data_IF_196222408540
#
_entry.id   IF_196222408540
#
_cell.length_a   1.000
_cell.length_b   1.000
_cell.length_c   1.000
_cell.angle_alpha   90.00
_cell.angle_beta   90.00
_cell.angle_gamma   90.00
#
_symmetry.space_group_name_H-M   'P 1'
#
loop_
_entity.id
_entity.type
_entity.pdbx_description
1 polymer ?
#
# COMPACT_ATOMS: atom_id res chain seq x y z
N UNK A 1 9.88 -10.23 18.19
CA UNK A 1 10.47 -10.09 19.77
C UNK A 1 9.42 -9.31 20.35
N UNK A 2 9.68 -8.17 20.20
CA UNK A 2 9.02 -7.00 21.24
C UNK A 2 7.64 -7.21 21.36
N UNK A 3 6.98 -7.64 20.31
CA UNK A 3 5.03 -7.51 20.15
C UNK A 3 5.29 -8.92 20.99
N UNK A 4 6.03 -10.12 21.10
CA UNK A 4 5.78 -11.66 22.17
C UNK A 4 6.05 -10.93 23.23
N UNK A 5 6.78 -10.49 23.71
CA UNK A 5 7.30 -9.99 24.91
C UNK A 5 6.36 -8.87 25.67
N UNK A 6 5.74 -8.29 25.02
CA UNK A 6 4.04 -7.82 24.57
C UNK A 6 3.28 -8.36 25.22
N UNK A 7 2.86 -9.01 24.39
CA UNK A 7 2.07 -10.42 24.35
C UNK A 7 2.00 -11.51 25.64
N UNK A 8 3.09 -11.94 26.22
CA UNK A 8 3.50 -12.70 27.50
C UNK A 8 3.30 -11.82 28.57
N UNK A 9 3.74 -10.72 28.51
CA UNK A 9 3.42 -10.00 29.85
C UNK A 9 1.83 -9.63 29.91
N UNK A 10 1.37 -8.88 29.04
CA UNK A 10 -0.17 -9.16 29.24
C UNK A 10 -0.84 -10.34 29.88
N UNK A 11 -0.19 -11.39 29.39
CA UNK A 11 -1.15 -12.16 29.26
C UNK A 11 -0.60 -13.14 30.74
N UNK A 12 0.34 -12.86 31.53
CA UNK A 12 0.97 -13.16 32.72
C UNK A 12 0.04 -11.86 33.85
N UNK A 13 0.16 -11.08 32.94
CA UNK A 13 -0.70 -9.92 34.23
C UNK A 13 -2.41 -9.93 34.40
N UNK A 14 -3.18 -10.61 33.53
CA UNK A 14 -4.01 -11.00 33.16
C UNK A 14 -4.36 -12.77 33.85
N UNK A 15 -3.53 -13.30 33.81
CA UNK A 15 -3.32 -14.76 34.20
C UNK A 15 -4.17 -15.88 33.22
N UNK A 16 -3.61 -15.21 32.05
CA UNK A 16 -4.47 -16.39 30.83
C UNK A 16 -3.53 -16.78 29.77
N UNK A 17 -3.61 -17.77 30.03
CA UNK A 17 -2.77 -18.66 28.91
C UNK A 17 -1.65 -18.16 28.03
N UNK A 18 -0.69 -18.59 27.60
CA UNK A 18 0.37 -18.31 26.53
C UNK A 18 0.00 -18.84 25.67
N UNK A 19 -0.17 -17.63 24.17
CA UNK A 19 -0.62 -17.86 23.02
C UNK A 19 -2.15 -17.83 23.29
N UNK A 20 -2.77 -17.41 23.52
CA UNK A 20 -4.15 -17.12 23.93
C UNK A 20 -3.90 -15.32 22.37
N UNK A 21 -3.30 -14.72 22.65
CA UNK A 21 -3.63 -13.45 22.21
C UNK A 21 -2.51 -13.85 20.32
N UNK A 22 -3.59 -13.74 19.46
CA UNK A 22 -3.22 -13.97 18.41
C UNK A 22 -3.06 -12.88 17.12
N UNK A 23 -1.70 -12.52 16.55
CA UNK A 23 -1.64 -11.41 15.59
C UNK A 23 -1.04 -11.98 14.67
N UNK A 24 -1.47 -11.58 13.19
CA UNK A 24 -1.21 -11.62 12.05
C UNK A 24 -0.24 -10.22 11.40
N UNK A 25 0.96 -10.82 10.98
CA UNK A 25 2.04 -9.43 10.59
C UNK A 25 1.63 -9.47 9.17
N UNK A 26 1.88 -8.16 8.89
CA UNK A 26 1.65 -7.56 7.60
C UNK A 26 3.49 -6.93 7.33
N UNK A 27 3.76 -8.27 6.43
CA UNK A 27 4.64 -7.56 5.64
C UNK A 27 4.76 -6.36 4.55
N UNK A 28 4.86 -5.31 5.09
CA UNK A 28 4.74 -4.57 4.27
C UNK A 28 5.84 -3.55 4.07
N UNK A 29 7.08 -4.19 4.66
CA UNK A 29 8.30 -3.15 4.78
C UNK A 29 9.46 -4.02 3.60
N UNK A 30 10.01 -3.60 2.79
CA UNK A 30 11.28 -4.09 2.07
C UNK A 30 12.09 -5.10 3.02
N UNK A 31 12.36 -4.90 4.20
CA UNK A 31 12.87 -5.42 5.30
C UNK A 31 12.60 -6.57 5.32
N UNK A 32 11.52 -6.74 6.02
CA UNK A 32 10.29 -8.07 6.44
C UNK A 32 10.47 -8.78 5.31
N UNK A 33 10.52 -8.50 4.12
CA UNK A 33 10.33 -9.52 3.17
C UNK A 33 11.64 -10.54 3.12
N UNK A 34 12.50 -9.99 3.54
CA UNK A 34 13.78 -11.16 4.00
C UNK A 34 14.04 -11.90 5.18
N UNK A 35 13.29 -11.23 6.49
CA UNK A 35 13.11 -11.97 7.34
C UNK A 35 12.22 -12.63 7.67
N UNK A 36 10.98 -12.94 6.97
CA UNK A 36 9.70 -13.85 6.85
C UNK A 36 9.65 -14.91 8.13
N UNK A 37 10.59 -15.71 7.99
CA UNK A 37 10.73 -16.81 8.43
C UNK A 37 10.85 -16.74 10.02
N UNK A 38 12.22 -15.49 10.32
CA UNK A 38 12.44 -15.01 11.74
C UNK A 38 11.14 -14.32 12.15
N UNK A 39 10.55 -13.42 11.64
CA UNK A 39 9.34 -12.77 12.29
C UNK A 39 8.29 -13.88 13.25
N UNK A 40 7.83 -15.41 12.04
CA UNK A 40 7.29 -16.02 12.74
C UNK A 40 8.00 -16.96 13.36
N UNK A 41 9.64 -17.28 13.76
CA UNK A 41 9.96 -17.49 14.85
C UNK A 41 9.64 -17.04 16.30
N UNK A 42 10.01 -15.70 15.99
CA UNK A 42 9.70 -15.14 17.44
C UNK A 42 8.41 -14.32 17.81
N UNK A 43 7.13 -15.09 16.67
CA UNK A 43 6.04 -15.05 16.77
C UNK A 43 5.43 -15.93 17.00
N UNK A 44 6.06 -17.66 17.45
CA UNK A 44 5.38 -18.75 16.85
C UNK A 44 4.80 -19.12 17.66
N UNK A 45 4.58 -18.68 19.29
CA UNK A 45 3.42 -19.20 20.34
C UNK A 45 2.35 -18.13 19.66
N UNK A 46 2.11 -17.03 19.32
CA UNK A 46 1.28 -15.92 18.80
C UNK A 46 0.84 -15.56 17.21
N UNK A 47 1.88 -15.88 16.49
CA UNK A 47 1.56 -16.33 15.54
C UNK A 47 -0.39 -16.44 14.14
N UNK A 48 -0.59 -15.82 13.59
CA UNK A 48 -1.53 -16.57 13.26
C UNK A 48 -1.72 -16.71 11.74
N UNK A 49 -0.58 -15.54 10.89
CA UNK A 49 -0.03 -15.53 9.61
C UNK A 49 0.68 -14.55 9.35
N UNK A 50 0.57 -14.47 8.19
CA UNK A 50 1.46 -12.91 7.59
C UNK A 50 0.55 -12.71 6.37
N UNK A 51 0.52 -11.59 6.09
CA UNK A 51 -0.21 -10.43 4.68
C UNK A 51 0.34 -9.68 3.82
N UNK A 52 0.08 -10.07 2.16
CA UNK A 52 0.27 -9.13 1.38
C UNK A 52 -0.23 -7.90 1.52
N UNK A 53 1.04 -6.37 1.32
CA UNK A 53 0.57 -5.34 1.13
C UNK A 53 0.82 -4.64 -0.42
N UNK A 54 0.46 -3.86 -0.72
CA UNK A 54 1.30 -3.12 -2.01
C UNK A 54 1.74 -1.92 -2.21
N UNK A 55 0.73 -0.86 -1.16
CA UNK A 55 1.11 0.65 -1.46
C UNK A 55 2.28 0.43 -0.08
N UNK A 56 2.03 0.20 1.23
CA UNK A 56 2.99 0.25 2.18
C UNK A 56 4.57 -0.78 1.32
N UNK A 57 4.19 -1.38 1.13
CA UNK A 57 5.51 -2.21 0.21
C UNK A 57 6.15 -1.42 -0.38
N UNK A 58 6.24 -0.76 -1.46
CA UNK A 58 6.55 0.41 -2.80
C UNK A 58 7.03 1.63 -1.95
N UNK A 59 6.04 1.67 -1.37
CA UNK A 59 6.59 2.96 -0.07
C UNK A 59 8.10 2.68 0.47
N UNK A 60 8.10 1.57 1.18
CA UNK A 60 9.30 1.04 1.83
C UNK A 60 10.41 0.79 0.89
N UNK A 61 9.75 0.21 -0.23
CA UNK A 61 11.12 -0.17 -1.24
C UNK A 61 11.84 1.27 -1.04
N UNK A 62 10.94 2.19 -1.79
CA UNK A 62 11.77 3.56 -1.98
C UNK A 62 12.15 4.32 -0.77
N UNK A 63 12.06 4.34 0.11
CA UNK A 63 12.25 4.55 1.50
C UNK A 63 13.72 3.70 2.01
N UNK A 64 13.75 2.50 1.74
CA UNK A 64 14.73 1.61 2.21
C UNK A 64 16.16 1.92 0.82
N UNK A 65 15.68 2.51 -0.24
CA UNK A 65 16.69 2.21 -1.49
C UNK A 65 16.49 3.91 -2.11
N UNK A 66 16.62 5.12 -0.93
CA UNK A 66 15.85 6.60 -1.32
C UNK A 66 17.39 7.09 -1.53
N UNK A 67 18.79 6.33 -1.51
CA UNK A 67 20.06 6.90 -1.83
C UNK A 67 20.28 6.15 -3.08
N UNK A 68 19.52 5.42 -3.90
CA UNK A 68 19.95 4.70 -4.96
C UNK A 68 18.91 4.80 -5.97
N UNK A 69 19.58 5.53 -7.48
CA UNK A 69 19.17 6.12 -8.48
C UNK A 69 18.72 4.63 -9.65
N UNK A 70 19.29 3.47 -9.67
CA UNK A 70 19.49 2.37 -9.97
C UNK A 70 17.81 1.72 -9.69
N UNK A 71 17.57 2.58 -8.23
CA UNK A 71 16.34 1.81 -7.80
C UNK A 71 14.71 2.30 -8.00
N UNK A 72 14.96 3.28 -9.03
CA UNK A 72 14.20 4.04 -9.21
C UNK A 72 12.83 3.66 -9.82
N UNK A 73 11.53 3.99 -8.87
CA UNK A 73 10.37 3.14 -9.94
C UNK A 73 9.46 4.10 -10.91
N UNK A 74 8.86 2.98 -11.26
CA UNK A 74 7.57 3.99 -12.60
C UNK A 74 6.56 4.24 -12.07
N UNK A 75 5.74 5.10 -11.85
CA UNK A 75 4.36 5.25 -11.81
C UNK A 75 4.03 4.61 -11.00
N UNK A 76 3.33 4.44 -9.45
CA UNK A 76 2.79 3.45 -8.73
C UNK A 76 1.83 2.70 -9.24
N UNK A 77 0.67 3.36 -10.11
CA UNK A 77 -0.07 2.79 -10.89
C UNK A 77 0.30 1.26 -11.90
N UNK A 78 1.40 1.37 -12.49
CA UNK A 78 2.09 0.74 -12.75
C UNK A 78 2.70 -0.38 -12.17
N UNK A 79 3.54 -0.10 -10.73
CA UNK A 79 3.77 -1.58 -10.25
C UNK A 79 2.65 -2.34 -9.48
N UNK A 80 2.34 -2.73 -9.78
CA UNK A 80 1.56 -4.25 -9.83
C UNK A 80 1.62 -5.34 -9.30
N UNK A 81 0.89 -5.73 -8.10
CA UNK A 81 1.10 -7.19 -8.24
C UNK A 81 1.28 -8.10 -8.86
N UNK A 82 1.65 -8.05 -10.67
CA UNK A 82 2.25 -8.86 -11.45
C UNK A 82 3.50 -8.75 -11.56
N UNK A 83 4.21 -7.59 -11.14
CA UNK A 83 5.38 -7.23 -11.77
C UNK A 83 6.53 -8.40 -10.90
N UNK A 84 7.59 -8.56 -11.57
CA UNK A 84 8.17 -9.82 -11.04
C UNK A 84 8.72 -9.59 -9.19
N UNK A 85 9.40 -8.28 -8.98
CA UNK A 85 9.52 -8.49 -7.41
C UNK A 85 8.15 -8.38 -6.38
N UNK A 86 6.86 -8.11 -7.46
CA UNK A 86 6.00 -8.18 -5.95
C UNK A 86 5.16 -9.28 -6.43
N UNK A 87 5.57 -10.05 -7.71
CA UNK A 87 4.68 -11.92 -7.55
C UNK A 87 6.08 -12.44 -6.73
N UNK A 88 7.04 -12.24 -6.65
CA UNK A 88 8.41 -12.84 -6.48
C UNK A 88 7.91 -12.83 -4.20
N UNK A 89 7.64 -11.74 -3.98
CA UNK A 89 7.31 -11.56 -2.72
C UNK A 89 5.90 -11.95 -2.36
N UNK A 90 5.01 -12.50 -2.84
CA UNK A 90 3.92 -13.41 -2.75
C UNK A 90 4.02 -14.88 -2.44
N UNK A 91 5.33 -14.98 -3.91
CA UNK A 91 4.99 -16.35 -3.17
C UNK A 91 5.99 -16.92 -2.36
N UNK A 92 7.09 -16.26 -1.75
CA UNK A 92 8.45 -16.27 -1.20
C UNK A 92 7.25 -16.43 0.38
N UNK A 93 5.87 -15.39 0.61
CA UNK A 93 5.03 -15.10 1.68
C UNK A 93 4.11 -16.34 2.04
N UNK A 94 3.87 -17.05 1.19
CA UNK A 94 2.41 -17.92 0.55
C UNK A 94 3.84 -19.39 0.87
N UNK A 95 4.31 -19.42 0.36
CA UNK A 95 5.68 -20.43 0.77
C UNK A 95 6.11 -20.57 2.48
N UNK A 96 6.87 -19.43 2.70
CA UNK A 96 7.34 -19.57 4.00
C UNK A 96 6.07 -19.81 5.40
N UNK A 97 5.01 -18.74 4.98
CA UNK A 97 3.39 -19.09 5.90
C UNK A 97 3.54 -20.30 5.92
N UNK A 98 2.91 -21.42 4.34
CA UNK A 98 2.42 -22.62 4.38
C UNK A 98 3.77 -23.50 5.41
N UNK A 99 5.09 -23.24 4.88
CA UNK A 99 5.81 -24.17 5.72
C UNK A 99 5.77 -24.28 6.88
N UNK A 100 5.60 -23.14 7.59
CA UNK A 100 5.25 -23.34 8.89
C UNK A 100 4.08 -23.70 9.53
N UNK A 101 3.12 -23.75 8.66
CA UNK A 101 1.34 -24.39 8.54
C UNK A 101 0.58 -23.52 9.10
N UNK A 102 1.11 -22.06 8.62
CA UNK A 102 -0.09 -20.54 9.15
C UNK A 102 -0.19 -20.13 7.97
N UNK A 103 -1.09 -19.47 8.64
CA UNK A 103 -2.02 -18.23 7.28
C UNK A 103 -0.94 -17.78 6.23
N UNK A 104 -1.70 -17.27 4.70
CA UNK A 104 -0.74 -16.30 4.27
C UNK A 104 -2.04 -15.62 3.43
N UNK A 105 -2.18 -14.28 3.81
CA UNK A 105 -3.22 -13.21 3.55
C UNK A 105 -2.93 -12.58 2.35
N UNK A 106 -4.23 -12.61 1.23
CA UNK A 106 -3.88 -11.89 0.19
C UNK A 106 -3.58 -10.11 0.53
N UNK A 107 -4.03 -9.80 -0.52
CA UNK A 107 -4.23 -7.98 -0.54
C UNK A 107 -5.44 -6.94 -0.34
N UNK A 108 -5.14 -5.72 -0.39
CA UNK A 108 -6.49 -5.26 -0.24
C UNK A 108 -7.15 -5.03 -2.07
N UNK A 109 -8.44 -4.97 -1.77
CA UNK A 109 -9.34 -4.38 -3.13
C UNK A 109 -10.00 -3.19 -2.56
N UNK A 110 -9.27 -2.13 -3.10
CA UNK A 110 -10.06 -0.66 -2.04
C UNK A 110 -11.11 -0.07 -2.74
N UNK A 111 -11.72 -0.76 -4.29
CA UNK A 111 -12.63 -0.06 -5.15
C UNK A 111 -14.33 0.10 -4.09
N UNK A 112 -14.50 1.12 -4.30
CA UNK A 112 -15.78 1.33 -4.10
C UNK A 112 -17.38 1.87 -4.91
N UNK A 113 -18.46 0.34 -4.49
CA UNK A 113 -19.05 -0.04 -6.23
C UNK A 113 -19.92 1.80 -6.56
N UNK A 114 -19.33 2.18 -7.97
CA UNK A 114 -19.89 3.09 -8.86
C UNK A 114 -21.71 2.93 -8.94
N UNK A 115 -22.48 3.81 -8.11
CA UNK A 115 -23.90 3.31 -8.77
C UNK A 115 -24.33 4.10 -10.10
N UNK A 116 -23.66 5.16 -10.15
CA UNK A 116 -24.49 6.09 -11.45
C UNK A 116 -23.34 6.19 -12.38
N UNK A 117 -22.54 4.61 -12.88
CA UNK A 117 -22.00 4.82 -13.70
C UNK A 117 -21.96 3.12 -13.88
N UNK A 118 -22.76 2.23 -14.45
CA UNK A 118 -22.59 0.86 -14.75
C UNK A 118 -21.35 0.52 -15.65
N UNK A 119 -21.07 1.38 -16.72
CA UNK A 119 -19.89 0.87 -17.71
C UNK A 119 -18.25 0.95 -16.66
N UNK A 120 -17.70 1.60 -15.99
CA UNK A 120 -17.04 2.23 -15.26
C UNK A 120 -16.80 1.19 -13.66
N UNK A 121 -18.10 0.73 -13.32
CA UNK A 121 -18.37 -0.04 -12.11
C UNK A 121 -18.02 -1.54 -12.15
N UNK A 122 -18.92 -1.88 -13.30
CA UNK A 122 -18.27 -3.00 -14.40
C UNK A 122 -16.64 -3.39 -14.39
N UNK A 123 -16.06 -2.18 -15.08
CA UNK A 123 -14.75 -2.33 -15.41
C UNK A 123 -13.77 -2.34 -14.10
N UNK A 124 -14.44 -1.94 -13.10
CA UNK A 124 -14.03 -1.41 -11.86
C UNK A 124 -14.12 -3.33 -10.84
N UNK A 125 -15.14 -3.75 -10.59
CA UNK A 125 -16.01 -5.11 -10.41
C UNK A 125 -14.78 -6.22 -10.85
N UNK A 126 -14.20 -6.09 -12.30
CA UNK A 126 -13.56 -6.89 -12.89
C UNK A 126 -12.36 -7.04 -12.69
N UNK A 127 -11.76 -6.21 -12.02
CA UNK A 127 -10.74 -5.48 -11.80
C UNK A 127 -10.28 -6.73 -10.39
N UNK A 128 -11.14 -6.13 -9.63
CA UNK A 128 -11.23 -7.09 -8.37
C UNK A 128 -11.51 -8.25 -8.41
N UNK A 129 -12.53 -9.05 -9.71
CA UNK A 129 -12.46 -10.60 -9.71
C UNK A 129 -11.07 -11.00 -10.40
N UNK A 130 -10.51 -10.43 -11.47
CA UNK A 130 -9.03 -10.30 -11.34
C UNK A 130 -7.98 -10.72 -10.38
N UNK A 131 -7.89 -10.00 -9.42
CA UNK A 131 -7.15 -9.78 -8.31
C UNK A 131 -7.64 -10.73 -7.81
N UNK A 132 -8.58 -10.80 -7.32
CA UNK A 132 -9.06 -12.27 -5.80
C UNK A 132 -8.70 -13.25 -6.35
N UNK A 133 -8.58 -13.38 -7.89
CA UNK A 133 -8.56 -14.59 -8.75
C UNK A 133 -7.40 -15.22 -8.62
N UNK A 134 -6.54 -14.41 -9.27
CA UNK A 134 -5.01 -14.03 -9.26
C UNK A 134 -4.29 -14.54 -7.78
N UNK A 135 -5.01 -14.28 -6.32
CA UNK A 135 -4.36 -14.39 -5.38
C UNK A 135 -4.77 -15.74 -4.26
N UNK A 136 -6.20 -15.88 -5.27
CA UNK A 136 -6.60 -17.82 -4.66
C UNK A 136 -5.70 -18.54 -5.48
N UNK A 137 -5.36 -18.25 -6.67
CA UNK A 137 -4.67 -19.52 -7.38
C UNK A 137 -3.37 -19.12 -7.09
N UNK A 138 -2.81 -18.62 -6.18
CA UNK A 138 -1.13 -18.32 -5.99
C UNK A 138 -1.10 -18.74 -4.69
N UNK A 139 -2.27 -18.70 -3.81
CA UNK A 139 -2.21 -20.01 -2.57
C UNK A 139 -2.32 -19.26 -1.26
N UNK A 140 -3.37 -17.69 -1.57
CA UNK A 140 -3.55 -17.40 -0.29
C UNK A 140 -5.08 -17.98 0.30
N UNK A 141 -4.83 -17.57 1.33
CA UNK A 141 -5.47 -18.54 2.66
C UNK A 141 -6.60 -17.36 2.63
N UNK A 142 -6.97 -16.60 2.40
CA UNK A 142 -7.83 -15.10 1.65
C UNK A 142 -7.38 -13.97 1.66
N UNK A 143 -8.12 -13.40 2.28
CA UNK A 143 -8.04 -11.38 0.71
C UNK A 143 -8.95 -10.23 1.63
N UNK A 144 -8.60 -9.44 1.60
CA UNK A 144 -9.31 -7.91 1.66
C UNK A 144 -9.89 -7.22 0.70
N UNK A 145 -11.25 -6.59 1.72
CA UNK A 145 -11.82 -5.67 0.98
C UNK A 145 -11.96 -4.76 1.77
N UNK A 146 -12.45 -3.09 1.34
CA UNK A 146 -12.30 -2.34 1.78
C UNK A 146 -13.74 -1.52 1.76
N UNK A 147 -14.77 -2.18 0.97
CA UNK A 147 -16.82 -1.86 1.23
C UNK A 147 -16.99 -3.43 1.20
N UNK A 148 -18.20 -3.38 1.48
CA UNK A 148 -18.93 -4.63 2.17
C UNK A 148 -19.12 -4.76 1.11
N UNK A 149 -19.83 -4.01 -0.37
CA UNK A 149 -20.42 -4.44 -1.55
C UNK A 149 -19.49 -5.53 -2.21
N UNK A 150 -17.83 -5.51 -2.01
CA UNK A 150 -16.93 -6.57 -2.31
C UNK A 150 -17.49 -7.57 -1.98
N UNK A 151 -17.57 -7.40 -0.87
CA UNK A 151 -17.46 -9.28 0.16
C UNK A 151 -18.38 -10.28 -0.91
N UNK A 152 -19.70 -9.96 -1.26
CA UNK A 152 -20.01 -11.43 -2.58
C UNK A 152 -19.24 -11.89 -3.37
N UNK A 153 -18.03 -11.26 -3.84
CA UNK A 153 -17.44 -10.94 -5.11
C UNK A 153 -16.26 -11.43 -4.57
N UNK A 154 -15.61 -11.20 -3.81
CA UNK A 154 -14.47 -11.75 -2.98
C UNK A 154 -14.51 -13.33 -2.99
N UNK A 155 -15.90 -13.67 -1.82
CA UNK A 155 -16.43 -14.68 -1.15
C UNK A 155 -16.68 -15.95 -2.38
N UNK A 156 -17.22 -15.51 -3.66
CA UNK A 156 -17.58 -16.15 -4.65
C UNK A 156 -16.01 -16.88 -5.18
N UNK A 157 -15.30 -16.12 -5.23
CA UNK A 157 -14.20 -16.15 -5.71
C UNK A 157 -13.68 -17.25 -5.35
N UNK A 158 -13.08 -17.00 -3.84
CA UNK A 158 -12.40 -17.72 -2.69
C UNK A 158 -13.33 -19.23 -2.55
N UNK A 159 -14.22 -19.17 -2.42
CA UNK A 159 -15.64 -20.50 -2.51
C UNK A 159 -15.45 -21.45 -3.57
N UNK A 160 -15.02 -21.03 -4.41
CA UNK A 160 -15.19 -21.83 -6.00
C UNK A 160 -13.45 -22.22 -5.87
N UNK A 161 -12.53 -21.33 -5.69
CA UNK A 161 -11.69 -22.23 -5.97
C UNK A 161 -10.37 -22.35 -4.71
N UNK A 162 -11.21 -22.48 -3.40
CA UNK A 162 -10.69 -22.63 -2.40
C UNK A 162 -11.65 -23.46 -1.23
N UNK A 163 -12.08 -24.62 -1.96
CA UNK A 163 -13.68 -25.34 -1.50
C UNK A 163 -12.49 -25.66 -0.24
N UNK A 164 -11.73 -25.59 0.29
CA UNK A 164 -11.48 -25.99 1.65
C UNK A 164 -11.04 -24.94 2.80
N UNK A 165 -10.81 -25.04 4.34
CA UNK A 165 -10.91 -23.73 5.09
C UNK A 165 -9.80 -22.81 4.85
N UNK A 166 -8.78 -23.57 4.13
CA UNK A 166 -7.61 -22.73 4.01
C UNK A 166 -6.62 -23.74 2.54
N UNK A 167 -5.89 -22.99 2.27
CA UNK A 167 -4.65 -23.68 1.06
C UNK A 167 -3.16 -23.67 2.01
N UNK A 168 -3.55 -23.89 3.13
CA UNK A 168 -2.04 -24.71 3.95
C UNK A 168 -1.35 -25.41 3.64
N UNK A 169 -2.03 -26.18 3.35
CA UNK A 169 -1.48 -27.76 2.60
C UNK A 169 -0.66 -27.78 1.67
N UNK A 170 -0.80 -26.39 0.61
CA UNK A 170 -0.10 -26.27 -0.38
C UNK A 170 1.22 -25.72 0.04
N UNK A 171 2.13 -26.61 0.38
CA UNK A 171 3.79 -26.34 0.42
C UNK A 171 4.59 -25.22 -0.43
N UNK A 172 4.18 -25.44 -1.91
CA UNK A 172 4.91 -24.34 -2.75
C UNK A 172 6.50 -24.66 -2.81
N UNK A 173 6.52 -26.38 -2.91
CA UNK A 173 8.15 -26.47 -2.49
C UNK A 173 9.22 -26.10 -3.60
N UNK A 174 8.38 -26.07 -5.07
CA UNK A 174 8.43 -25.38 -6.36
C UNK A 174 9.75 -24.14 -6.11
N UNK A 175 8.70 -23.39 -5.21
CA UNK A 175 9.23 -21.43 -5.43
C UNK A 175 10.70 -21.66 -4.62
N UNK A 176 11.57 -20.59 -5.90
CA UNK A 176 12.91 -20.34 -5.52
C UNK A 176 13.11 -18.93 -5.51
N UNK A 177 13.02 -17.85 -4.47
CA UNK A 177 12.99 -16.64 -4.25
C UNK A 177 14.11 -16.48 -4.42
N UNK A 178 15.00 -15.81 -4.71
CA UNK A 178 16.48 -14.60 -4.53
C UNK A 178 16.20 -13.27 -3.72
N UNK A 179 17.31 -12.87 -3.28
CA UNK A 179 17.46 -11.46 -2.94
C UNK A 179 16.85 -10.68 -4.36
N UNK A 180 17.71 -10.97 -5.51
CA UNK A 180 17.20 -9.90 -6.72
C UNK A 180 16.10 -10.41 -6.63
N UNK A 181 15.15 -11.48 -6.56
CA UNK A 181 13.70 -11.27 -7.37
C UNK A 181 13.36 -10.35 -6.68
N UNK A 182 13.32 -10.30 -4.94
CA UNK A 182 12.76 -9.25 -4.65
C UNK A 182 12.56 -7.72 -4.94
N UNK A 183 14.34 -7.87 -5.23
CA UNK A 183 14.75 -5.88 -5.48
C UNK A 183 14.81 -6.13 -7.05
N UNK A 184 14.31 -6.14 -8.03
CA UNK A 184 14.17 -5.73 -9.05
C UNK A 184 13.33 -5.27 -9.73
N UNK A 185 13.73 -3.75 -10.08
CA UNK A 185 12.92 -2.53 -10.25
C UNK A 185 12.09 -3.39 -11.89
N UNK A 186 10.86 -2.93 -11.64
CA UNK A 186 9.63 -3.19 -12.80
C UNK A 186 9.81 -1.83 -13.61
N UNK A 187 9.99 -2.75 -15.17
CA UNK A 187 9.83 -1.30 -16.30
C UNK A 187 8.44 -0.57 -15.90
N UNK A 188 8.63 0.52 -16.45
CA UNK A 188 7.03 1.29 -16.76
C UNK A 188 7.69 2.97 -16.66
N UNK A 189 6.64 3.83 -17.04
CA UNK A 189 6.74 5.48 -17.25
C UNK A 189 6.70 6.23 -16.18
N UNK A 190 7.11 7.40 -16.36
CA UNK A 190 6.84 8.42 -15.58
C UNK A 190 6.12 9.51 -16.12
N UNK A 191 5.43 9.91 -16.11
CA UNK A 191 4.69 10.81 -16.78
C UNK A 191 3.61 12.41 -16.19
N UNK A 192 3.40 13.25 -16.85
CA UNK A 192 2.48 13.93 -16.04
C UNK A 192 1.80 14.14 -14.97
N UNK A 193 0.42 12.67 -16.03
CA UNK A 193 -0.33 12.34 -15.57
C UNK A 193 -0.23 11.91 -14.13
N UNK A 194 0.43 10.69 -14.34
CA UNK A 194 0.83 10.27 -12.78
C UNK A 194 1.53 11.09 -11.74
N UNK A 195 2.21 12.07 -12.18
CA UNK A 195 3.05 12.99 -10.97
C UNK A 195 1.53 14.42 -10.44
N UNK A 196 0.68 14.72 -11.73
CA UNK A 196 -0.47 15.49 -11.20
C UNK A 196 -1.75 14.37 -10.36
N UNK A 197 -1.68 12.89 -10.35
CA UNK A 197 -2.36 11.87 -9.74
C UNK A 197 -1.89 12.22 -8.42
N UNK A 198 -0.72 11.83 -8.07
CA UNK A 198 -0.11 11.49 -7.13
C UNK A 198 -0.34 13.16 -5.88
N UNK A 199 -0.15 13.93 -6.54
CA UNK A 199 -0.28 15.40 -6.07
C UNK A 199 -1.39 15.39 -5.23
N UNK A 200 -2.94 14.91 -6.85
CA UNK A 200 -4.22 15.28 -6.17
C UNK A 200 -4.85 14.28 -4.42
N UNK A 201 -4.23 12.82 -5.02
CA UNK A 201 -4.56 11.79 -4.13
C UNK A 201 -4.45 12.34 -2.90
N UNK A 202 -2.73 12.80 -2.64
CA UNK A 202 -1.83 13.29 -1.47
C UNK A 202 -2.89 14.46 -0.73
N UNK A 203 -2.87 14.99 -1.55
CA UNK A 203 -3.64 16.35 -1.01
C UNK A 203 -5.36 16.16 -0.45
N UNK A 204 -5.89 15.14 -1.47
CA UNK A 204 -7.34 15.01 -0.42
C UNK A 204 -7.00 14.11 0.25
N UNK A 205 -6.43 13.50 0.33
CA UNK A 205 -6.24 12.61 1.39
C UNK A 205 -5.87 13.00 3.06
N UNK A 206 -4.70 13.78 2.49
CA UNK A 206 -4.20 15.00 3.93
C UNK A 206 -4.91 15.74 4.22
N UNK A 207 -6.13 16.37 3.35
CA UNK A 207 -6.90 17.08 3.77
C UNK A 207 -8.08 16.47 4.84
N UNK A 208 -8.47 15.51 4.42
CA UNK A 208 -9.39 14.66 4.92
C UNK A 208 -8.70 14.09 6.66
N UNK A 209 -7.30 13.49 6.05
CA UNK A 209 -6.86 13.34 7.66
C UNK A 209 -6.54 14.32 8.45
N UNK A 210 -6.37 15.42 8.11
CA UNK A 210 -6.10 16.72 9.22
C UNK A 210 -7.48 17.21 9.48
N UNK A 211 -8.45 16.81 9.09
CA UNK A 211 -9.85 16.76 9.68
C UNK A 211 -10.05 15.68 10.47
N UNK A 212 -9.53 14.95 10.98
CA UNK A 212 -9.79 13.36 11.63
C UNK A 212 -10.59 12.11 11.14
N UNK A 213 -10.16 12.30 10.06
CA UNK A 213 -10.77 11.35 8.44
C UNK A 213 -9.21 10.72 7.84
N UNK A 214 -9.03 9.58 8.55
CA UNK A 214 -8.46 8.45 8.06
C UNK A 214 -8.72 7.46 6.78
N UNK A 215 -10.04 7.62 6.73
CA UNK A 215 -10.21 6.13 5.74
C UNK A 215 -11.53 7.28 4.72
N UNK A 216 -10.75 7.33 3.46
CA UNK A 216 -11.30 8.89 2.50
C UNK A 216 -11.68 8.18 1.40
N UNK A 217 -13.07 8.25 0.51
CA UNK A 217 -13.40 7.88 -0.52
C UNK A 217 -12.53 8.75 -1.49
N UNK A 218 -11.62 8.76 -2.56
CA UNK A 218 -11.10 9.60 -3.69
C UNK A 218 -11.43 8.32 -4.67
N UNK A 219 -11.49 9.08 -5.84
CA UNK A 219 -12.07 8.45 -7.35
C UNK A 219 -12.55 7.23 -7.06
N UNK A 220 -13.67 6.86 -6.01
CA UNK A 220 -14.13 5.53 -5.70
C UNK A 220 -13.22 4.24 -5.52
N UNK A 221 -11.51 4.61 -4.82
CA UNK A 221 -11.34 4.38 -3.91
C UNK A 221 -11.17 4.87 -2.71
N UNK A 222 -11.24 3.63 -1.66
CA UNK A 222 -11.01 3.70 0.00
C UNK A 222 -9.70 3.49 0.02
N UNK A 223 -9.36 5.04 -0.01
CA UNK A 223 -7.74 5.53 0.23
C UNK A 223 -7.46 5.99 1.85
N UNK A 224 -6.48 5.34 2.47
CA UNK A 224 -5.55 5.17 3.88
C UNK A 224 -4.80 5.75 3.76
N UNK A 225 -3.38 6.15 5.17
CA UNK A 225 -2.24 6.44 4.65
C UNK A 225 -0.88 6.16 3.95
N UNK A 226 -0.85 5.10 3.85
CA UNK A 226 -0.31 4.06 2.87
C UNK A 226 -0.40 4.70 1.48
N UNK A 227 -1.54 4.86 0.96
CA UNK A 227 -1.50 5.75 -0.95
C UNK A 227 -0.94 7.08 -0.31
N UNK A 228 -1.34 8.24 0.40
CA UNK A 228 -0.59 9.66 0.65
C UNK A 228 0.81 9.27 1.12
N UNK A 229 1.26 8.06 1.31
CA UNK A 229 2.65 8.02 1.86
C UNK A 229 3.39 7.33 0.24
N UNK A 230 2.98 6.45 -0.32
CA UNK A 230 3.42 6.09 -1.53
C UNK A 230 3.39 7.52 -2.88
N UNK A 231 2.55 8.35 -2.54
CA UNK A 231 2.34 9.07 -3.65
C UNK A 231 3.24 10.53 -3.24
N UNK A 232 3.44 10.80 -1.83
CA UNK A 232 4.46 11.67 -1.92
C UNK A 232 5.60 11.02 -2.08
N UNK A 233 6.34 9.94 -1.57
CA UNK A 233 7.63 9.24 -1.82
C UNK A 233 7.65 9.07 -3.11
N UNK A 234 6.88 8.51 -3.87
CA UNK A 234 7.55 8.46 -5.52
C UNK A 234 7.96 9.63 -5.85
N UNK A 235 7.42 11.07 -5.78
CA UNK A 235 7.60 12.47 -6.01
C UNK A 235 8.43 12.93 -5.52
N UNK A 236 9.28 12.24 -4.42
CA UNK A 236 10.49 12.96 -3.67
C UNK A 236 11.54 11.98 -4.56
N UNK A 237 11.17 11.15 -4.86
CA UNK A 237 12.55 9.84 -5.25
C UNK A 237 12.58 10.24 -6.78
N UNK A 238 11.42 10.96 -7.29
CA UNK A 238 12.22 11.34 -8.84
C UNK A 238 12.56 12.68 -8.95
N UNK A 239 12.31 13.60 -8.41
CA UNK A 239 12.95 14.89 -7.75
C UNK A 239 14.79 14.63 -7.30
N UNK A 240 14.86 13.76 -6.24
CA UNK A 240 16.04 13.46 -5.78
C UNK A 240 17.11 13.23 -6.91
N UNK A 241 16.47 11.70 -7.55
CA UNK A 241 17.18 10.94 -8.92
C UNK A 241 17.43 11.67 -10.40
N UNK A 242 16.55 13.12 -10.77
CA UNK A 242 16.40 13.90 -11.61
C UNK A 242 15.77 12.97 -12.92
N UNK A 243 14.42 12.22 -12.40
CA UNK A 243 13.89 11.74 -13.33
C UNK A 243 13.29 12.66 -14.53
N UNK A 244 13.52 11.90 -15.51
CA UNK A 244 12.27 12.63 -16.95
C UNK A 244 11.20 11.93 -16.55
N UNK A 245 10.46 13.01 -17.36
CA UNK A 245 8.90 12.26 -17.74
C UNK A 245 9.04 11.68 -19.05
N UNK A 246 7.78 11.11 -19.24
CA UNK A 246 7.87 10.54 -20.83
C UNK A 246 7.64 11.52 -22.08
N UNK A 247 7.61 12.76 -21.76
CA UNK A 247 7.69 13.78 -23.03
C UNK A 247 9.10 14.37 -23.10
N UNK A 248 10.17 14.00 -21.85
CA UNK A 248 11.51 14.15 -22.04
C UNK A 248 11.54 15.49 -20.81
N UNK A 249 10.56 15.75 -20.52
CA UNK A 249 10.64 17.15 -19.25
C UNK A 249 11.66 16.46 -18.13
N UNK A 250 12.48 17.52 -17.45
CA UNK A 250 12.94 17.10 -16.21
C UNK A 250 12.01 17.41 -15.03
N UNK A 251 12.04 16.94 -14.12
CA UNK A 251 11.18 16.68 -12.89
C UNK A 251 11.65 17.30 -11.66
N UNK A 252 11.90 18.33 -11.84
CA UNK A 252 12.47 19.54 -10.94
C UNK A 252 11.68 19.97 -9.86
N UNK A 253 12.42 20.32 -8.77
CA UNK A 253 11.33 20.83 -7.88
C UNK A 253 10.30 22.51 -8.25
N UNK A 254 10.98 23.09 -9.22
CA UNK A 254 9.99 23.73 -9.50
C UNK A 254 8.49 23.82 -10.21
N UNK A 255 9.32 22.41 -11.14
CA UNK A 255 7.52 21.68 -11.55
C UNK A 255 6.97 21.13 -10.64
N UNK A 256 7.10 20.39 -9.61
CA UNK A 256 6.27 20.03 -8.69
C UNK A 256 5.54 21.38 -7.90
N UNK A 257 6.57 22.08 -7.29
CA UNK A 257 5.63 23.49 -6.92
C UNK A 257 4.76 23.80 -7.66
N UNK A 258 4.79 23.96 -8.91
CA UNK A 258 3.70 24.80 -10.16
C UNK A 258 2.36 23.57 -10.14
N UNK A 259 2.52 22.26 -10.08
CA UNK A 259 1.69 21.01 -9.84
C UNK A 259 0.93 21.55 -8.86
N UNK A 260 1.57 21.51 -7.31
CA UNK A 260 0.75 21.91 -6.59
C UNK A 260 -0.05 23.22 -6.33
N UNK A 261 0.76 23.95 -7.36
CA UNK A 261 -0.05 25.04 -7.04
C UNK A 261 -1.69 24.92 -8.17
N UNK A 262 -1.04 24.41 -8.93
CA UNK A 262 -2.07 23.80 -10.14
C UNK A 262 -3.41 22.89 -9.64
N UNK A 263 -2.73 22.02 -8.74
CA UNK A 263 -4.07 21.10 -8.66
C UNK A 263 -4.83 21.88 -6.92
N UNK A 264 -4.21 22.50 -6.25
CA UNK A 264 -5.73 23.25 -5.66
C UNK A 264 -6.24 24.36 -6.53
N UNK A 265 -5.79 24.81 -7.07
CA UNK A 265 -6.65 25.71 -7.76
C UNK A 265 -7.96 24.63 -8.99
N UNK A 266 -7.07 23.56 -9.15
CA UNK A 266 -8.41 22.50 -9.77
C UNK A 266 -9.25 22.01 -8.47
N UNK A 267 -8.66 21.22 -7.66
CA UNK A 267 -9.74 21.33 -6.26
C UNK A 267 -10.60 22.09 -6.04
N UNK A 268 -9.66 23.66 -5.99
CA UNK A 268 -10.99 24.69 -5.66
C UNK A 268 -12.21 25.03 -6.65
N UNK A 269 -11.80 24.79 -7.58
CA UNK A 269 -12.62 24.86 -9.37
C UNK A 269 -13.80 23.63 -8.71
N UNK A 270 -13.36 22.58 -8.58
CA UNK A 270 -14.27 21.19 -8.61
C UNK A 270 -14.87 20.84 -6.98
N UNK A 271 -14.49 21.83 -5.83
CA UNK A 271 -14.90 21.55 -4.78
C UNK A 271 -16.09 22.99 -4.43
N UNK A 272 -15.30 24.04 -5.40
CA UNK A 272 -16.14 25.42 -5.17
C UNK A 272 -15.26 25.67 -3.69
N UNK A 273 -15.26 27.18 -3.95
CA UNK A 273 -15.16 28.34 -3.30
C UNK A 273 -15.16 27.86 -1.34
N UNK A 274 -16.07 27.98 -1.15
CA UNK A 274 -16.96 27.74 0.48
C UNK A 274 -16.21 26.07 1.19
N UNK A 275 -16.05 25.00 0.35
CA UNK A 275 -15.91 23.93 0.53
C UNK A 275 -14.58 23.92 0.99
N UNK A 276 -13.86 25.00 -0.44
CA UNK A 276 -11.84 24.80 -0.30
C UNK A 276 -11.86 25.25 0.97
N UNK A 277 -11.92 27.19 1.19
CA UNK A 277 -11.93 27.45 2.13
C UNK A 277 -12.07 27.70 3.46
N UNK A 278 -12.56 26.05 3.89
CA UNK A 278 -13.42 25.80 5.01
C UNK A 278 -12.87 24.67 5.25
N UNK A 279 -12.37 24.10 4.15
CA UNK A 279 -11.37 22.75 4.48
C UNK A 279 -9.90 23.14 4.92
N UNK A 280 -8.81 21.72 4.81
CA UNK A 280 -7.59 21.88 5.05
C UNK A 280 -6.62 22.43 3.76
N UNK A 281 -7.01 22.13 2.58
CA UNK A 281 -6.20 21.71 1.68
C UNK A 281 -5.21 22.70 1.36
N UNK A 282 -5.08 24.40 1.45
CA UNK A 282 -3.86 25.22 2.04
C UNK A 282 -2.77 24.03 2.28
N UNK A 283 -3.52 23.43 3.89
CA UNK A 283 -2.12 23.65 4.79
C UNK A 283 -1.58 22.30 4.27
N UNK A 284 -2.85 20.57 3.95
CA UNK A 284 -2.46 20.09 3.04
C UNK A 284 -1.27 20.48 1.91
N UNK A 285 -1.88 21.01 0.56
CA UNK A 285 -1.06 21.26 -0.15
C UNK A 285 0.82 21.56 0.20
N UNK A 286 0.42 22.58 1.60
CA UNK A 286 1.90 22.86 1.95
C UNK A 286 2.39 21.95 2.39
N UNK A 287 2.12 21.04 3.55
CA UNK A 287 3.01 20.02 3.91
C UNK A 287 3.58 19.11 2.61
N UNK A 288 2.40 18.38 1.87
CA UNK A 288 2.67 17.50 0.69
C UNK A 288 3.77 18.28 0.28
N UNK A 289 4.02 19.46 -0.58
CA UNK A 289 5.22 20.05 -1.47
C UNK A 289 6.03 19.93 -0.12
N UNK A 290 6.27 20.19 0.87
CA UNK A 290 7.30 20.98 1.74
C UNK A 290 8.48 18.72 1.61
N UNK A 291 7.46 17.68 1.87
CA UNK A 291 7.67 16.46 2.15
C UNK A 291 8.06 15.65 0.53
N UNK A 292 7.47 16.37 -0.16
CA UNK A 292 7.72 15.89 -1.16
C UNK A 292 9.00 16.55 -2.38
N UNK A 293 10.24 17.75 -1.74
CA UNK A 293 11.02 18.42 -2.71
C UNK A 293 11.95 18.46 -1.25
N UNK A 294 11.72 17.84 -0.36
CA UNK A 294 12.47 18.38 0.52
C UNK A 294 13.98 17.64 0.62
N UNK A 295 15.24 18.22 1.23
CA UNK A 295 16.38 17.42 1.08
C UNK A 295 16.49 15.83 1.77
N UNK A 296 15.93 15.98 2.62
CA UNK A 296 15.52 14.76 3.57
C UNK A 296 13.74 14.14 3.29
N UNK A 297 13.60 12.56 2.73
CA UNK A 297 12.43 11.59 3.19
C UNK A 297 12.40 11.68 4.07
N UNK A 298 11.21 12.37 4.73
CA UNK A 298 10.50 11.89 6.35
C UNK A 298 10.63 10.60 5.95
N UNK A 299 10.31 9.59 7.44
CA UNK A 299 9.90 8.24 7.40
C UNK A 299 8.46 7.93 7.30
N UNK A 300 7.67 8.94 7.95
CA UNK A 300 5.97 9.00 7.46
C UNK A 300 5.48 10.62 7.43
N UNK A 301 4.88 10.64 6.76
CA UNK A 301 4.05 11.70 6.88
C UNK A 301 3.14 12.13 7.92
N UNK A 302 2.93 10.85 8.52
CA UNK A 302 1.67 11.01 9.70
C UNK A 302 2.59 11.93 10.95
N UNK A 303 3.87 11.36 11.06
CA UNK A 303 4.93 12.32 12.35
C UNK A 303 4.69 14.06 11.61
N UNK A 304 4.44 14.08 10.93
CA UNK A 304 4.25 15.48 10.57
C UNK A 304 3.13 16.02 10.55
N UNK A 305 2.18 15.82 10.03
CA UNK A 305 0.71 15.96 10.03
C UNK A 305 0.02 16.05 11.77
N UNK A 306 0.46 15.16 12.48
CA UNK A 306 0.30 15.05 14.02
C UNK A 306 0.49 16.18 14.44
N UNK A 307 1.40 17.33 14.08
CA UNK A 307 1.64 18.51 14.84
C UNK A 307 -0.08 19.40 14.25
N UNK A 308 -0.50 18.90 13.62
CA UNK A 308 -2.44 19.67 13.09
C UNK A 308 -3.32 19.24 13.60
N UNK A 309 -3.60 18.40 14.11
CA UNK A 309 -4.16 17.60 14.77
C UNK A 309 -4.07 17.89 16.47
N UNK A 310 -5.77 18.17 16.86
CA UNK A 310 -5.56 18.18 18.32
C UNK A 310 -6.00 17.01 19.15
#
# INVERSE_FOLDING_TARGET
>A
RLWNDVFVSAQEVLGIPKGTIRATVLIETLPAAFEMDEILWELQDHSAGLNCGRWDYIFSFIKTFKARADFMLPNRGEVTMERHFLKSYVDLLIQTCHRRGIHAMGGMAAQIPIKNDAEANQVALDKVRADKLREVRAGHDGTWVAHPGLVPIAKSIFDEHMPQPNQIARKREEVRVTAQDLTTVPEGSITEAGLRWNIDVGIRYLESWLRASGCVPIYNLMEDAATAEICRTQVWQWVRHGAKLDDGRPLTVELVKEMVASQLMQIRKTEGDEAFDRGRFRTAGRILEQIMIGPELPDFLTLIAYDYID
#
